data_IF_239363789896
#
_entry.id   IF_239363789896
#
_cell.length_a   1.000
_cell.length_b   1.000
_cell.length_c   1.000
_cell.angle_alpha   90.00
_cell.angle_beta   90.00
_cell.angle_gamma   90.00
#
_symmetry.space_group_name_H-M   'P 1'
#
loop_
_entity.id
_entity.type
_entity.pdbx_description
1 polymer ?
#
# COMPACT_ATOMS: atom_id res chain seq x y z
N UNK A 1 26.98 14.57 5.94
CA UNK A 1 25.38 14.66 5.74
C UNK A 1 25.01 15.85 5.01
N UNK A 2 25.12 17.08 5.69
CA UNK A 2 24.98 18.33 5.64
C UNK A 2 24.79 18.99 3.60
N UNK A 3 26.13 18.36 3.33
CA UNK A 3 26.91 18.93 1.99
C UNK A 3 25.89 17.91 0.64
N UNK A 4 25.93 16.99 1.15
CA UNK A 4 25.01 16.05 -0.17
C UNK A 4 23.19 16.55 -0.02
N UNK A 5 23.02 16.93 1.36
CA UNK A 5 21.29 17.65 1.53
C UNK A 5 21.36 18.76 0.68
N UNK A 6 22.17 19.69 0.52
CA UNK A 6 22.10 21.14 0.12
C UNK A 6 22.55 20.54 -1.47
N UNK A 7 23.40 19.87 -1.90
CA UNK A 7 23.81 19.46 -3.22
C UNK A 7 22.55 19.13 -4.20
N UNK A 8 21.76 18.15 -3.19
CA UNK A 8 20.33 17.39 -3.52
C UNK A 8 19.28 18.45 -4.05
N UNK A 9 19.37 19.83 -2.96
CA UNK A 9 18.43 20.68 -2.93
C UNK A 9 18.74 21.59 -4.54
N UNK A 10 19.86 21.85 -4.55
CA UNK A 10 19.96 22.74 -5.46
C UNK A 10 19.63 21.89 -6.97
N UNK A 11 20.14 20.62 -7.09
CA UNK A 11 19.98 19.74 -8.04
C UNK A 11 18.56 20.18 -8.50
N UNK A 12 17.77 19.63 -7.47
CA UNK A 12 16.12 19.75 -7.74
C UNK A 12 15.16 21.27 -8.08
N UNK A 13 16.49 22.49 -7.68
CA UNK A 13 15.95 23.69 -8.14
C UNK A 13 15.83 23.81 -9.31
N UNK A 14 17.03 23.26 -9.47
CA UNK A 14 17.70 23.58 -11.24
C UNK A 14 16.79 22.75 -12.30
N UNK A 15 16.65 21.64 -11.77
CA UNK A 15 15.52 20.77 -12.91
C UNK A 15 14.21 21.44 -12.48
N UNK A 16 13.69 22.08 -11.50
CA UNK A 16 12.53 22.29 -11.53
C UNK A 16 12.36 22.98 -12.52
N UNK A 17 13.67 24.09 -12.25
CA UNK A 17 13.38 25.25 -13.11
C UNK A 17 13.35 25.43 -14.75
N UNK A 18 14.13 24.17 -15.17
CA UNK A 18 14.50 23.56 -16.65
C UNK A 18 13.04 23.15 -16.48
N UNK A 19 12.00 22.69 -15.90
CA UNK A 19 10.85 21.74 -16.27
C UNK A 19 9.46 22.97 -16.40
N UNK A 20 9.73 23.87 -15.55
CA UNK A 20 8.89 25.25 -15.55
C UNK A 20 9.41 25.50 -16.87
N UNK A 21 10.33 26.00 -17.34
CA UNK A 21 10.82 26.39 -18.89
C UNK A 21 10.17 25.57 -19.97
N UNK A 22 10.29 24.50 -20.37
CA UNK A 22 9.51 23.43 -20.75
C UNK A 22 8.00 23.53 -21.03
N UNK A 23 7.51 23.08 -19.87
CA UNK A 23 5.81 23.57 -19.87
C UNK A 23 5.28 24.81 -20.29
N UNK A 24 6.28 25.77 -20.00
CA UNK A 24 5.40 26.86 -21.13
C UNK A 24 4.92 26.75 -22.23
N UNK A 25 6.13 25.75 -22.76
CA UNK A 25 6.05 25.69 -24.53
C UNK A 25 5.34 24.18 -24.64
N UNK A 26 5.34 23.31 -24.22
CA UNK A 26 4.93 22.19 -24.53
C UNK A 26 3.47 20.95 -23.31
N UNK A 27 3.36 22.21 -22.74
CA UNK A 27 2.11 21.12 -21.54
C UNK A 27 2.87 20.93 -20.55
N UNK A 28 2.38 19.72 -19.80
CA UNK A 28 2.94 19.80 -18.67
C UNK A 28 3.49 18.02 -18.26
N UNK A 29 4.94 18.41 -18.50
CA UNK A 29 6.18 17.14 -18.66
C UNK A 29 6.53 17.31 -17.28
N UNK A 30 7.70 16.07 -17.58
CA UNK A 30 8.60 15.01 -15.86
C UNK A 30 8.19 13.71 -15.39
N UNK A 31 8.83 13.10 -14.85
CA UNK A 31 8.87 12.28 -14.57
C UNK A 31 8.28 12.30 -12.96
N UNK A 32 6.71 11.59 -12.77
CA UNK A 32 6.26 11.76 -11.28
C UNK A 32 6.55 9.86 -10.99
N UNK A 33 7.27 10.66 -9.69
CA UNK A 33 7.80 8.97 -8.82
C UNK A 33 6.58 8.62 -7.56
N UNK A 34 5.94 7.90 -8.23
CA UNK A 34 5.24 7.17 -6.77
C UNK A 34 5.35 5.89 -6.15
N UNK A 35 5.56 5.82 -5.24
CA UNK A 35 5.74 4.90 -4.16
C UNK A 35 4.27 4.20 -3.79
N UNK A 36 3.59 2.81 -3.12
CA UNK A 36 2.87 2.10 -2.61
C UNK A 36 3.12 0.94 -2.05
N UNK A 37 2.32 0.37 -0.90
CA UNK A 37 2.57 -0.77 -0.41
C UNK A 37 1.52 -1.41 -1.42
N UNK A 38 1.33 -2.74 -1.88
CA UNK A 38 0.58 -3.59 -2.49
C UNK A 38 -0.84 -3.36 -1.87
N UNK A 39 -1.73 -4.41 -2.39
CA UNK A 39 -3.44 -4.11 -1.73
C UNK A 39 -3.89 -3.29 -2.98
N UNK A 40 -4.42 -2.65 -2.42
CA UNK A 40 -5.40 -1.67 -3.19
C UNK A 40 -4.73 -0.44 -4.08
N UNK A 41 -3.63 -0.35 -3.56
CA UNK A 41 -2.90 1.11 -3.51
C UNK A 41 -2.43 1.10 -5.23
N UNK A 42 -2.72 -0.44 -6.02
CA UNK A 42 -1.70 -0.42 -7.33
C UNK A 42 -2.80 -0.07 -8.29
N UNK A 43 -4.05 -0.38 -7.76
CA UNK A 43 -5.73 -0.25 -8.67
C UNK A 43 -5.74 1.74 -8.48
N UNK A 44 -5.52 2.22 -7.21
CA UNK A 44 -5.82 3.80 -6.97
C UNK A 44 -5.17 4.15 -8.32
N UNK A 45 -3.96 4.17 -7.99
CA UNK A 45 -2.37 4.76 -9.29
C UNK A 45 -3.44 4.32 -10.78
N UNK A 46 -3.71 2.78 -10.90
CA UNK A 46 -3.74 3.02 -12.18
C UNK A 46 -5.03 3.81 -12.83
N UNK A 47 -6.15 3.81 -11.97
CA UNK A 47 -6.88 4.50 -11.83
C UNK A 47 -6.84 6.29 -12.14
N UNK A 48 -6.14 6.64 -11.68
CA UNK A 48 -5.95 8.37 -11.12
C UNK A 48 -4.71 8.52 -12.84
N UNK A 49 -3.65 7.56 -12.94
CA UNK A 49 -2.83 7.41 -13.85
C UNK A 49 -3.31 7.65 -15.33
N UNK A 50 -4.87 7.15 -15.56
CA UNK A 50 -5.22 6.65 -16.41
C UNK A 50 -6.14 8.16 -16.83
N UNK A 51 -6.72 9.00 -15.72
CA UNK A 51 -7.35 9.62 -16.26
C UNK A 51 -6.29 10.99 -16.12
N UNK A 52 -5.37 11.17 -15.32
CA UNK A 52 -4.42 12.03 -15.48
C UNK A 52 -3.38 12.03 -16.91
N UNK A 53 -3.20 11.53 -17.42
CA UNK A 53 -2.57 11.16 -18.49
C UNK A 53 -3.23 11.59 -19.97
N UNK A 54 -4.54 11.42 -19.62
CA UNK A 54 -5.26 11.78 -20.89
C UNK A 54 -4.95 13.29 -21.14
N UNK A 55 -5.20 13.88 -20.10
CA UNK A 55 -4.98 15.51 -20.21
C UNK A 55 -3.74 16.10 -20.18
N UNK A 56 -2.33 14.77 -19.60
CA UNK A 56 -0.80 15.65 -19.95
C UNK A 56 -0.29 14.32 -20.35
N UNK A 57 -0.37 13.95 -21.56
CA UNK A 57 -0.17 13.01 -22.05
C UNK A 57 1.60 13.17 -22.56
N UNK A 58 2.38 13.51 -21.95
CA UNK A 58 3.84 13.94 -21.49
C UNK A 58 4.70 13.58 -20.40
N UNK A 59 3.80 13.47 -19.29
CA UNK A 59 4.05 13.06 -17.94
C UNK A 59 4.35 11.68 -18.01
N UNK A 60 5.87 11.28 -17.52
CA UNK A 60 6.54 9.88 -17.35
C UNK A 60 6.14 9.31 -15.99
N UNK A 61 5.85 8.03 -15.49
CA UNK A 61 5.72 7.55 -14.49
C UNK A 61 6.58 6.93 -14.33
N UNK A 62 7.12 7.05 -12.70
CA UNK A 62 8.11 5.68 -12.19
C UNK A 62 7.06 5.29 -10.92
N UNK A 63 6.68 3.82 -10.88
CA UNK A 63 6.03 3.08 -9.62
C UNK A 63 6.87 2.44 -9.16
N UNK A 64 7.03 2.52 -7.55
CA UNK A 64 7.88 1.90 -7.07
C UNK A 64 7.02 0.62 -4.99
N UNK A 65 6.98 -0.05 -5.66
CA UNK A 65 6.14 -1.40 -4.41
C UNK A 65 7.68 -1.51 -3.27
N UNK A 66 6.55 -1.15 -2.09
CA UNK A 66 7.38 -2.15 -0.70
C UNK A 66 6.44 -2.11 0.49
N UNK A 67 6.73 -2.61 1.93
CA UNK A 67 5.60 -2.37 3.03
C UNK A 67 5.63 -0.91 3.39
N UNK A 68 4.93 -0.39 4.31
CA UNK A 68 4.87 0.45 4.89
C UNK A 68 5.74 1.58 5.09
N UNK A 69 6.87 1.18 5.95
CA UNK A 69 7.69 1.45 6.26
C UNK A 69 9.22 2.25 5.23
N UNK A 70 9.21 1.11 4.56
CA UNK A 70 9.92 1.49 2.91
C UNK A 70 9.22 2.65 2.45
N UNK A 71 8.22 2.54 1.82
CA UNK A 71 7.29 3.74 1.09
C UNK A 71 7.45 4.75 2.24
N UNK A 72 7.52 5.13 3.48
CA UNK A 72 7.45 6.03 4.58
C UNK A 72 9.07 6.95 4.22
N UNK A 73 10.01 5.41 4.32
CA UNK A 73 11.22 5.80 4.03
C UNK A 73 11.79 6.75 2.59
N UNK A 74 11.19 6.02 1.51
CA UNK A 74 11.48 6.79 0.35
C UNK A 74 11.11 8.05 0.24
N UNK A 75 9.51 8.31 0.53
CA UNK A 75 9.01 9.61 0.88
C UNK A 75 9.88 10.80 1.51
N UNK A 76 10.68 10.30 2.50
CA UNK A 76 11.04 11.12 3.53
C UNK A 76 12.34 11.64 3.02
N UNK A 77 13.08 10.80 2.28
CA UNK A 77 14.73 10.85 1.40
C UNK A 77 14.31 11.34 0.18
N UNK A 78 13.21 11.56 -0.71
CA UNK A 78 12.85 12.12 -1.79
C UNK A 78 13.18 11.28 -2.86
N UNK A 79 13.18 10.20 -2.58
CA UNK A 79 12.90 8.79 -3.88
C UNK A 79 11.73 8.72 -4.33
N UNK A 80 10.63 9.57 -3.90
CA UNK A 80 8.88 9.35 -4.76
C UNK A 80 8.77 11.03 -4.28
N UNK A 81 7.95 11.08 -4.94
CA UNK A 81 7.10 12.41 -4.81
C UNK A 81 5.82 12.36 -3.72
N UNK A 82 5.14 11.01 -4.45
CA UNK A 82 3.89 10.63 -3.35
C UNK A 82 3.78 9.33 -2.99
N UNK A 83 3.39 8.87 -2.50
CA UNK A 83 3.10 7.49 -2.25
C UNK A 83 1.85 7.35 -1.12
N UNK A 84 1.25 5.62 -1.07
CA UNK A 84 0.28 5.29 -0.91
C UNK A 84 0.72 4.21 0.36
N UNK A 85 0.01 4.11 1.73
CA UNK A 85 0.57 3.16 2.47
C UNK A 85 -0.94 3.32 3.14
N UNK A 86 -0.73 1.88 4.07
CA UNK A 86 -1.76 1.39 5.18
C UNK A 86 -1.62 1.88 6.31
N UNK A 87 -2.53 2.44 6.79
CA UNK A 87 -2.13 3.12 8.37
C UNK A 87 -1.85 1.71 9.20
N UNK A 88 -1.53 1.57 10.35
CA UNK A 88 -0.90 3.27 11.08
C UNK A 88 0.32 3.51 10.37
N UNK A 89 0.93 4.74 10.71
CA UNK A 89 2.07 4.87 10.28
C UNK A 89 2.60 6.35 11.85
N UNK A 90 3.99 6.30 11.96
CA UNK A 90 4.52 6.84 13.17
C UNK A 90 5.58 7.58 12.37
N UNK A 91 5.26 8.17 11.20
CA UNK A 91 6.28 9.26 10.32
C UNK A 91 5.62 10.42 11.06
N UNK A 92 6.95 11.26 11.19
CA UNK A 92 7.02 12.28 11.66
C UNK A 92 7.17 13.49 10.01
N UNK A 93 6.68 14.45 10.18
CA UNK A 93 7.04 15.41 8.82
C UNK A 93 6.58 14.73 7.29
N UNK A 94 5.53 14.08 7.52
CA UNK A 94 4.46 13.61 6.32
C UNK A 94 3.01 14.39 6.30
N UNK A 95 2.41 15.08 5.17
CA UNK A 95 1.25 15.17 4.98
C UNK A 95 0.90 13.94 4.81
N UNK A 96 -0.93 13.86 5.20
CA UNK A 96 -1.79 12.68 4.44
C UNK A 96 -3.02 12.91 3.51
N UNK A 97 -3.58 12.25 3.35
CA UNK A 97 -4.98 12.34 2.71
C UNK A 97 -5.50 11.08 2.66
N UNK A 98 -6.61 11.14 3.33
CA UNK A 98 -7.16 9.44 3.67
C UNK A 98 -8.02 8.79 1.97
N UNK A 99 -7.20 7.70 1.26
CA UNK A 99 -7.81 8.04 -0.18
C UNK A 99 -8.69 6.22 -0.44
N UNK A 100 -8.63 5.39 0.65
CA UNK A 100 -9.81 4.33 0.72
C UNK A 100 -9.44 3.43 1.96
N UNK A 101 -10.63 2.74 1.80
CA UNK A 101 -10.43 1.38 3.51
C UNK A 101 -11.12 0.54 2.35
N UNK A 102 -10.81 -0.49 3.34
CA UNK A 102 -11.20 -1.91 2.90
C UNK A 102 -11.14 -2.89 4.19
N UNK A 103 -11.97 -4.10 4.44
CA UNK A 103 -11.98 -4.93 5.51
C UNK A 103 -10.50 -6.12 5.31
N UNK A 104 -10.52 -6.44 6.32
CA UNK A 104 -9.60 -7.64 6.97
C UNK A 104 -9.75 -8.97 6.06
N UNK A 105 -9.29 -9.84 5.50
CA UNK A 105 -9.42 -11.12 4.58
C UNK A 105 -8.48 -12.11 5.49
N UNK A 106 -9.17 -13.13 5.34
CA UNK A 106 -8.31 -14.49 5.48
C UNK A 106 -8.44 -15.16 3.71
N UNK A 107 -7.24 -15.15 3.75
CA UNK A 107 -7.45 -16.37 2.10
C UNK A 107 -6.77 -17.63 2.78
N UNK A 108 -7.92 -18.45 2.63
CA UNK A 108 -7.66 -19.45 2.97
C UNK A 108 -7.49 -21.00 2.18
N UNK A 109 -6.71 -21.82 1.97
CA UNK A 109 -6.34 -22.96 0.81
C UNK A 109 -7.52 -23.47 0.92
N UNK A 110 -8.24 -24.18 -0.34
CA UNK A 110 -9.19 -24.65 -0.83
C UNK A 110 -9.19 -26.05 0.05
N UNK A 111 -8.23 -26.48 0.55
CA UNK A 111 -8.49 -27.89 0.95
C UNK A 111 -8.60 -27.67 2.65
N UNK A 112 -8.51 -26.91 3.15
CA UNK A 112 -8.45 -25.98 4.51
C UNK A 112 -10.16 -26.40 4.62
N UNK A 113 -10.85 -27.38 5.86
CA UNK A 113 -11.87 -27.34 6.29
C UNK A 113 -12.90 -26.16 6.20
N UNK A 114 -11.97 -25.10 6.74
CA UNK A 114 -12.88 -23.53 7.22
C UNK A 114 -13.22 -23.17 5.40
N UNK A 115 -12.78 -23.66 4.09
CA UNK A 115 -12.82 -23.47 3.11
C UNK A 115 -14.38 -23.93 2.89
N UNK A 116 -14.72 -25.02 3.11
CA UNK A 116 -15.92 -25.56 2.95
C UNK A 116 -17.35 -25.11 4.31
N UNK A 117 -17.21 -24.14 4.68
CA UNK A 117 -18.33 -23.53 5.36
C UNK A 117 -18.67 -22.39 4.63
N UNK A 118 -19.75 -22.41 3.38
CA UNK A 118 -20.11 -21.73 3.03
C UNK A 118 -20.42 -20.01 3.49
N UNK A 119 -20.14 -19.74 4.44
CA UNK A 119 -20.14 -18.65 5.07
C UNK A 119 -19.10 -17.87 4.45
N UNK A 120 -19.62 -15.98 3.85
CA UNK A 120 -18.11 -15.30 2.85
C UNK A 120 -17.78 -14.90 4.01
N UNK A 121 -17.96 -14.63 5.71
CA UNK A 121 -17.35 -14.59 6.73
C UNK A 121 -16.84 -15.36 7.74
N UNK A 122 -15.81 -15.07 8.66
CA UNK A 122 -14.95 -15.66 10.13
C UNK A 122 -14.71 -14.76 10.99
N UNK A 123 -14.59 -15.25 12.08
CA UNK A 123 -14.35 -14.63 13.32
C UNK A 123 -12.51 -15.26 13.47
N UNK A 124 -12.19 -14.05 13.56
CA UNK A 124 -10.23 -14.28 14.14
C UNK A 124 -10.35 -15.62 14.89
N UNK A 125 -11.08 -15.74 15.84
CA UNK A 125 -11.14 -17.07 16.86
C UNK A 125 -11.04 -18.10 15.94
N UNK A 126 -11.57 -18.19 15.26
CA UNK A 126 -11.49 -19.48 14.27
C UNK A 126 -10.23 -19.71 13.13
N UNK A 127 -9.47 -18.74 13.46
CA UNK A 127 -8.12 -18.92 12.74
C UNK A 127 -7.29 -19.40 14.01
N UNK A 128 -7.35 -19.43 15.13
CA UNK A 128 -6.23 -19.75 16.49
C UNK A 128 -5.68 -21.23 15.68
N UNK A 129 -6.36 -22.26 15.51
CA UNK A 129 -5.97 -23.21 15.52
C UNK A 129 -4.49 -23.83 14.24
N UNK A 130 -5.07 -22.84 13.26
CA UNK A 130 -4.03 -22.77 11.88
C UNK A 130 -2.67 -21.67 11.88
N UNK A 131 -1.74 -22.25 10.87
CA UNK A 131 -0.49 -21.38 10.69
C UNK A 131 -0.81 -20.37 10.32
N UNK A 132 -0.83 -18.92 10.66
CA UNK A 132 -1.03 -17.66 9.40
C UNK A 132 0.46 -17.41 8.99
N UNK A 133 0.08 -16.49 8.20
CA UNK A 133 0.72 -15.07 7.35
C UNK A 133 0.31 -14.61 7.32
N UNK A 134 1.07 -13.25 8.23
CA UNK A 134 0.71 -12.00 8.47
C UNK A 134 1.58 -10.87 7.12
N UNK A 135 1.25 -9.83 7.44
CA UNK A 135 2.04 -8.32 6.84
C UNK A 135 2.96 -8.40 7.83
N UNK A 136 4.31 -8.20 7.37
CA UNK A 136 5.55 -8.10 7.40
C UNK A 136 6.00 -7.01 8.96
N UNK A 137 4.98 -6.21 8.78
CA UNK A 137 5.36 -4.76 9.98
C UNK A 137 5.11 -5.21 11.19
N UNK A 138 6.59 -4.62 12.01
CA UNK A 138 6.16 -4.92 13.73
C UNK A 138 4.61 -4.67 13.67
N UNK A 139 4.32 -3.63 13.52
CA UNK A 139 3.02 -2.56 13.97
C UNK A 139 1.82 -3.90 13.90
N UNK A 140 1.59 -4.04 12.65
CA UNK A 140 0.76 -4.78 12.04
C UNK A 140 0.91 -6.10 12.90
N UNK A 141 1.74 -6.86 13.32
CA UNK A 141 2.04 -8.12 13.93
C UNK A 141 1.20 -7.82 15.46
N UNK A 142 1.31 -6.90 15.90
CA UNK A 142 0.86 -5.98 17.55
C UNK A 142 -0.64 -6.01 17.06
N UNK A 143 -0.76 -5.55 16.02
CA UNK A 143 -2.06 -5.15 16.15
C UNK A 143 -3.21 -6.74 15.82
N UNK A 144 -2.44 -7.21 14.79
CA UNK A 144 -3.66 -8.77 14.40
C UNK A 144 -3.31 -9.85 15.63
N UNK A 145 -2.23 -9.63 16.35
CA UNK A 145 -2.43 -10.30 17.73
C UNK A 145 -3.55 -10.13 18.96
N UNK A 146 -3.74 -8.61 18.48
CA UNK A 146 -4.98 -8.17 19.62
C UNK A 146 -6.56 -8.96 18.89
N UNK A 147 -6.50 -9.04 18.07
CA UNK A 147 -7.97 -9.56 17.36
C UNK A 147 -8.50 -11.14 17.91
N UNK A 148 -7.48 -12.13 18.54
CA UNK A 148 -7.68 -12.69 19.27
C UNK A 148 -7.94 -13.24 20.42
N UNK A 149 -7.86 -11.74 20.80
CA UNK A 149 -8.19 -11.52 22.34
C UNK A 149 -6.73 -11.44 23.49
N UNK A 150 -7.01 -11.40 24.47
CA UNK A 150 -5.74 -11.05 25.50
C UNK A 150 -4.62 -11.78 25.82
N UNK A 151 -5.30 -13.23 25.67
CA UNK A 151 -4.62 -14.47 26.24
C UNK A 151 -4.47 -15.30 24.99
N UNK A 152 -4.75 -15.17 23.77
CA UNK A 152 -4.44 -16.28 22.95
C UNK A 152 -3.58 -15.79 22.18
N UNK A 153 -2.87 -16.89 21.74
CA UNK A 153 -1.56 -17.01 21.29
C UNK A 153 -1.54 -17.41 19.42
N UNK A 154 -1.97 -16.79 18.57
CA UNK A 154 -1.89 -16.97 17.19
C UNK A 154 -0.53 -17.81 16.33
N UNK A 155 -0.36 -18.69 16.05
CA UNK A 155 0.56 -19.48 15.37
C UNK A 155 0.87 -18.61 14.39
N UNK A 156 1.73 -17.92 14.33
CA UNK A 156 2.54 -17.09 13.34
C UNK A 156 3.53 -17.67 12.52
N UNK A 157 3.32 -18.13 11.54
CA UNK A 157 4.48 -19.00 11.02
C UNK A 157 5.26 -18.16 10.40
N UNK A 158 4.53 -17.21 9.51
CA UNK A 158 5.88 -16.36 8.65
C UNK A 158 4.99 -14.76 8.48
N UNK A 159 5.97 -14.00 8.17
CA UNK A 159 5.43 -12.35 7.68
C UNK A 159 6.33 -11.98 6.83
N UNK A 160 5.01 -11.87 5.42
CA UNK A 160 5.13 -11.34 4.33
C UNK A 160 4.76 -10.11 3.62
N UNK A 161 5.97 -9.68 3.32
CA UNK A 161 5.92 -8.48 2.53
C UNK A 161 4.91 -8.07 1.01
N UNK A 162 5.35 -9.05 0.08
CA UNK A 162 4.44 -9.41 -1.11
C UNK A 162 3.30 -10.17 -1.48
N UNK A 163 2.08 -9.69 -1.70
CA UNK A 163 0.98 -10.58 -2.20
C UNK A 163 1.27 -11.59 -2.90
N UNK A 164 2.03 -11.75 -3.77
CA UNK A 164 1.78 -12.60 -4.18
C UNK A 164 2.48 -13.94 -3.90
N UNK A 165 3.45 -13.53 -3.03
CA UNK A 165 4.38 -14.51 -2.37
C UNK A 165 3.11 -14.97 -0.93
N UNK A 166 2.01 -14.26 -0.31
CA UNK A 166 1.19 -14.69 0.71
C UNK A 166 0.19 -15.52 -0.15
N UNK A 167 -0.23 -15.42 -1.81
CA UNK A 167 -1.13 -15.95 -2.13
C UNK A 167 -0.16 -17.28 -2.62
N UNK A 168 1.28 -17.72 -3.09
CA UNK A 168 1.24 -18.72 -3.49
C UNK A 168 2.09 -19.80 -2.28
N UNK A 169 2.25 -19.33 -0.55
CA UNK A 169 2.23 -20.13 -0.01
C UNK A 169 0.70 -20.52 0.21
N UNK A 170 -0.30 -19.74 0.21
CA UNK A 170 -1.51 -20.31 0.87
C UNK A 170 -1.84 -21.14 -0.27
N UNK A 171 -2.30 -20.92 -1.51
CA UNK A 171 -2.65 -22.07 -2.36
C UNK A 171 -2.00 -23.41 -2.32
N UNK A 172 -0.82 -23.40 -1.86
CA UNK A 172 -0.04 -24.82 -1.48
C UNK A 172 -0.24 -25.92 -0.15
N UNK A 173 -1.21 -24.39 0.31
CA UNK A 173 -1.23 -25.40 1.96
C UNK A 173 -0.74 -25.04 3.14
N UNK A 174 0.32 -24.16 2.88
CA UNK A 174 1.73 -23.46 4.04
C UNK A 174 1.05 -23.49 5.11
N UNK A 175 -0.66 -22.90 4.96
CA UNK A 175 -1.22 -21.81 5.93
C UNK A 175 -2.09 -20.92 5.32
N UNK A 176 -2.98 -20.19 6.52
CA UNK A 176 -3.90 -19.06 6.23
C UNK A 176 -2.92 -17.78 6.40
N UNK A 177 -3.53 -16.82 4.98
CA UNK A 177 -2.93 -15.47 5.24
C UNK A 177 -3.75 -14.50 5.50
N UNK A 178 -3.47 -13.52 6.10
CA UNK A 178 -4.24 -12.49 6.40
C UNK A 178 -4.07 -11.57 5.89
N UNK A 179 -4.60 -10.98 5.02
CA UNK A 179 -4.56 -9.38 4.19
C UNK A 179 -5.55 -8.66 3.91
N UNK A 180 -5.62 -7.48 3.34
CA UNK A 180 -6.68 -6.40 3.18
C UNK A 180 -7.27 -7.62 2.02
N UNK A 181 -8.64 -6.99 1.47
CA UNK A 181 -9.80 -7.61 0.91
C UNK A 181 -9.21 -7.44 -0.61
N UNK A 182 -8.40 -6.75 -0.70
CA UNK A 182 -7.87 -6.62 -2.73
C UNK A 182 -7.05 -7.96 -2.58
N UNK A 183 -6.52 -8.71 -1.95
CA UNK A 183 -5.83 -9.93 -2.14
C UNK A 183 -6.56 -11.06 -3.05
N UNK A 184 -8.18 -10.61 -2.70
CA UNK A 184 -9.13 -11.36 -3.52
C UNK A 184 -8.70 -11.18 -5.22
N UNK A 185 -8.62 -9.98 -5.47
CA UNK A 185 -8.56 -9.52 -6.52
C UNK A 185 -7.29 -10.43 -7.78
N UNK A 186 -6.06 -10.89 -6.88
CA UNK A 186 -5.39 -11.58 -7.65
C UNK A 186 -5.73 -12.99 -7.66
N UNK A 187 -6.25 -13.25 -6.46
CA UNK A 187 -6.63 -14.75 -5.84
C UNK A 187 -7.40 -15.97 -6.98
N UNK A 188 -6.75 -17.08 -7.42
CA UNK A 188 -7.34 -17.96 -8.21
C UNK A 188 -8.74 -18.66 -6.92
N UNK A 189 -10.00 -18.18 -7.17
CA UNK A 189 -10.84 -18.37 -6.01
C UNK A 189 -11.13 -20.20 -6.22
N UNK A 190 -10.30 -21.18 -7.31
CA UNK A 190 -10.47 -22.38 -7.42
C UNK A 190 -9.41 -23.04 -5.97
N UNK A 191 -8.37 -22.16 -6.12
CA UNK A 191 -7.27 -22.52 -5.32
C UNK A 191 -7.40 -22.16 -3.80
N UNK A 192 -8.31 -21.04 -3.38
CA UNK A 192 -8.17 -20.31 -2.13
C UNK A 192 -9.72 -19.72 -1.97
N UNK A 193 -10.19 -19.74 -0.64
CA UNK A 193 -11.26 -18.75 -0.52
C UNK A 193 -11.09 -17.82 0.53
N UNK A 194 -11.73 -16.75 0.15
CA UNK A 194 -11.51 -15.41 0.94
C UNK A 194 -12.99 -15.11 1.54
N UNK A 195 -12.79 -15.00 2.79
CA UNK A 195 -13.57 -15.01 3.90
C UNK A 195 -13.19 -13.70 4.39
N UNK A 196 -14.23 -13.03 5.04
CA UNK A 196 -13.94 -11.29 5.52
C UNK A 196 -13.69 -11.72 7.08
N UNK A 197 -12.91 -11.32 7.43
CA UNK A 197 -12.82 -11.11 9.20
C UNK A 197 -13.51 -10.12 9.85
N UNK A 198 -14.77 -10.71 11.00
CA UNK A 198 -15.91 -10.11 11.06
C UNK A 198 -15.86 -9.41 12.84
N UNK A 199 -15.21 -10.17 13.27
CA UNK A 199 -14.66 -10.08 14.95
C UNK A 199 -13.29 -10.76 14.78
N UNK A 200 -12.64 -9.37 15.04
CA UNK A 200 -13.04 -7.53 15.32
C UNK A 200 -13.28 -7.22 13.18
N UNK A 201 -13.79 -6.44 14.05
CA UNK A 201 -14.31 -6.01 12.47
C UNK A 201 -13.18 -4.58 12.10
N UNK A 202 -12.50 -5.46 11.54
CA UNK A 202 -11.21 -4.06 11.47
C UNK A 202 -11.53 -3.89 10.02
N UNK A 203 -10.79 -2.21 9.90
CA UNK A 203 -10.23 -1.70 7.96
C UNK A 203 -9.08 -1.54 8.16
N UNK A 204 -8.51 -1.87 6.67
CA UNK A 204 -7.55 -1.25 6.15
C UNK A 204 -7.40 0.20 5.69
N UNK A 205 -6.87 1.53 6.42
CA UNK A 205 -7.71 2.35 5.80
C UNK A 205 -6.08 2.63 4.75
N UNK A 206 -6.22 3.01 3.49
CA UNK A 206 -5.48 3.42 2.80
C UNK A 206 -5.47 4.85 3.02
N UNK A 207 -4.06 6.01 3.01
CA UNK A 207 -3.56 7.12 2.79
C UNK A 207 -2.91 7.16 1.78
N UNK A 208 -2.97 9.09 1.37
CA UNK A 208 -1.89 9.19 0.83
C UNK A 208 -1.11 9.93 1.15
N UNK A 209 0.40 9.92 1.09
CA UNK A 209 1.19 10.93 1.86
C UNK A 209 2.61 10.98 1.12
N UNK A 210 2.75 13.01 1.63
CA UNK A 210 3.95 13.36 0.62
C UNK A 210 4.67 13.94 1.78
N UNK A 211 6.36 14.11 1.60
CA UNK A 211 6.84 15.19 2.73
C UNK A 211 6.45 16.53 2.61
N UNK A 212 5.96 16.83 3.65
CA UNK A 212 5.80 18.29 4.11
C UNK A 212 6.48 18.92 4.22
N UNK A 213 8.34 19.00 4.15
CA UNK A 213 8.77 19.72 4.59
C UNK A 213 9.74 19.84 3.08
N UNK A 214 9.31 19.17 2.27
CA UNK A 214 10.01 19.03 0.86
C UNK A 214 8.74 19.68 -0.22
N UNK A 215 9.45 20.74 -0.84
CA UNK A 215 8.59 21.28 -2.14
C UNK A 215 8.33 20.10 -3.40
N UNK A 216 6.80 19.46 -3.41
CA UNK A 216 6.81 18.80 -4.71
C UNK A 216 7.17 19.29 -6.41
N UNK A 217 7.71 18.60 -7.12
CA UNK A 217 7.18 18.76 -8.20
C UNK A 217 6.36 19.49 -8.63
N UNK A 218 6.63 20.00 -10.10
CA UNK A 218 5.55 20.89 -10.91
C UNK A 218 4.22 19.40 -10.91
N UNK A 219 4.54 18.77 -11.87
CA UNK A 219 3.79 17.72 -12.01
C UNK A 219 3.52 16.80 -10.88
N UNK A 220 4.22 16.67 -9.72
CA UNK A 220 3.71 16.15 -8.28
C UNK A 220 2.46 16.85 -7.41
N UNK A 221 2.71 18.39 -7.78
CA UNK A 221 1.77 19.52 -6.87
C UNK A 221 0.10 18.89 -8.05
N UNK A 222 0.92 19.20 -9.69
CA UNK A 222 -0.54 19.45 -10.43
C UNK A 222 -1.29 17.72 -9.78
N UNK A 223 -1.00 16.40 -10.34
CA UNK A 223 -1.13 15.23 -9.92
C UNK A 223 -1.71 15.25 -8.36
N UNK A 224 -1.50 16.13 -7.49
CA UNK A 224 -2.05 16.03 -6.10
C UNK A 224 -2.95 16.82 -6.00
N UNK A 225 -3.44 17.51 -6.69
CA UNK A 225 -4.37 18.70 -6.80
C UNK A 225 -5.29 17.75 -7.93
N UNK A 226 -4.67 16.92 -8.65
CA UNK A 226 -6.22 16.58 -8.98
C UNK A 226 -6.52 15.36 -8.40
N UNK A 227 -5.95 14.68 -7.44
CA UNK A 227 -6.45 13.57 -6.75
C UNK A 227 -7.80 13.86 -5.29
N UNK A 228 -7.09 15.42 -5.02
CA UNK A 228 -7.68 16.26 -4.42
C UNK A 228 -9.39 16.38 -4.35
N UNK A 229 -9.55 16.92 -5.88
CA UNK A 229 -10.35 17.13 -6.58
C UNK A 229 -11.64 15.88 -6.85
N UNK A 230 -11.01 14.87 -6.84
CA UNK A 230 -11.91 13.50 -6.75
C UNK A 230 -12.78 12.85 -5.84
#
# INVERSE_FOLDING_TARGET
MIFKEYATQVINLVNKSTEDIRERNHGLQGTLYLASVEGHAPRLYAQWITAFHKKNPHVQYSLWNGNSDDVVHRVMNGLCDLAIIIEPHNAEGVESLPVYQEPWVAMIPASNPLSQNPSPTIRACELLPYELFIPSRTSRLEEISKWFGPDAKPIVRGRIAHLLSAYELTRLGVGITIYPASAGDIANLTDVCIKEIVEPANTASYILIWNKYRQLSHVAEEFLNFIKER
#
